data_IF_210423190457
#
_entry.id   IF_210423190457
#
_cell.length_a   1.000
_cell.length_b   1.000
_cell.length_c   1.000
_cell.angle_alpha   90.00
_cell.angle_beta   90.00
_cell.angle_gamma   90.00
#
_symmetry.space_group_name_H-M   'P 1'
#
loop_
_entity.id
_entity.type
_entity.pdbx_description
1 polymer ?
#
# COMPACT_ATOMS: atom_id res chain seq x y z
N UNK A 1 14.21 -2.69 11.74
CA UNK A 1 13.45 -4.49 10.91
C UNK A 1 14.08 -4.67 9.62
N UNK A 2 14.31 -5.58 9.64
CA UNK A 2 15.04 -6.56 8.08
C UNK A 2 13.27 -6.68 7.60
N UNK A 3 13.59 -6.46 6.16
CA UNK A 3 12.23 -6.43 4.92
C UNK A 3 12.02 -8.30 4.61
N UNK A 4 12.43 -9.31 5.19
CA UNK A 4 12.08 -10.50 5.22
C UNK A 4 11.22 -10.88 6.73
N UNK A 5 11.35 -10.18 7.61
CA UNK A 5 10.44 -9.43 8.74
C UNK A 5 9.22 -9.25 8.77
N UNK A 6 9.21 -7.62 7.85
CA UNK A 6 8.18 -7.16 7.56
C UNK A 6 7.12 -7.52 6.74
N UNK A 7 7.85 -8.37 5.70
CA UNK A 7 6.72 -9.24 4.70
C UNK A 7 6.26 -10.24 5.71
N UNK A 8 6.69 -11.13 6.38
CA UNK A 8 6.23 -12.11 7.02
C UNK A 8 5.00 -11.98 8.34
N UNK A 9 5.61 -10.64 8.90
CA UNK A 9 4.59 -9.88 10.05
C UNK A 9 3.39 -9.34 9.53
N UNK A 10 3.81 -8.49 8.15
CA UNK A 10 2.45 -8.02 7.21
C UNK A 10 1.56 -9.01 6.99
N UNK A 11 2.02 -10.31 6.55
CA UNK A 11 1.34 -11.17 6.01
C UNK A 11 0.60 -12.03 7.28
N UNK A 12 0.81 -11.97 8.78
CA UNK A 12 0.31 -12.74 9.48
C UNK A 12 -0.45 -11.90 9.75
N UNK A 13 -0.64 -10.43 9.98
CA UNK A 13 -1.27 -9.67 10.60
C UNK A 13 -2.86 -9.15 9.68
N UNK A 14 -2.68 -9.50 8.19
CA UNK A 14 -3.01 -8.68 7.47
C UNK A 14 -4.22 -10.14 7.60
N UNK A 15 -3.67 -11.61 7.18
CA UNK A 15 -4.28 -12.56 7.54
C UNK A 15 -5.36 -12.78 8.71
N UNK A 16 -4.59 -12.67 9.59
CA UNK A 16 -5.34 -12.71 11.12
C UNK A 16 -6.38 -10.88 10.86
N UNK A 17 -6.06 -9.70 10.66
CA UNK A 17 -7.74 -9.18 10.33
C UNK A 17 -8.44 -10.11 9.27
N UNK A 18 -7.85 -9.92 8.03
CA UNK A 18 -8.88 -10.79 7.00
C UNK A 18 -9.59 -11.84 8.23
N UNK A 19 -9.44 -12.85 7.94
CA UNK A 19 -10.20 -13.97 9.34
C UNK A 19 -10.90 -13.79 10.35
N UNK A 20 -10.70 -12.59 10.82
CA UNK A 20 -11.47 -11.70 12.08
C UNK A 20 -12.54 -10.93 11.51
N UNK A 21 -12.64 -10.28 10.57
CA UNK A 21 -13.56 -9.62 9.62
C UNK A 21 -14.83 -10.55 8.69
N UNK A 22 -14.06 -11.15 8.35
CA UNK A 22 -14.94 -12.10 7.41
C UNK A 22 -15.75 -12.86 8.41
N UNK A 23 -15.51 -12.93 9.22
CA UNK A 23 -17.07 -13.34 10.66
C UNK A 23 -18.02 -12.66 11.08
N UNK A 24 -17.63 -11.34 11.16
CA UNK A 24 -18.75 -10.36 11.34
C UNK A 24 -20.18 -11.04 10.41
N UNK A 25 -21.13 -10.78 11.60
CA UNK A 25 -22.06 -11.07 11.06
C UNK A 25 -23.20 -10.35 9.92
N UNK A 26 -22.92 -8.96 10.17
CA UNK A 26 -23.26 -7.72 9.51
C UNK A 26 -21.91 -7.55 8.62
N UNK A 27 -22.65 -8.29 6.95
CA UNK A 27 -21.69 -8.48 6.00
C UNK A 27 -22.32 -7.19 5.03
N UNK A 28 -21.73 -5.23 5.15
CA UNK A 28 -21.46 -3.86 4.57
C UNK A 28 -21.23 -4.22 3.18
N UNK A 29 -21.41 -3.35 2.14
CA UNK A 29 -20.38 -3.25 1.04
C UNK A 29 -18.95 -2.80 1.44
N UNK A 30 -18.90 -1.67 2.79
CA UNK A 30 -17.45 -1.53 2.70
C UNK A 30 -16.80 -2.99 3.62
N UNK A 31 -17.40 -3.47 3.98
CA UNK A 31 -16.60 -4.95 4.60
C UNK A 31 -15.90 -5.74 3.67
N UNK A 32 -17.05 -5.73 2.35
CA UNK A 32 -17.32 -6.72 1.69
C UNK A 32 -15.47 -5.90 0.58
N UNK A 33 -15.69 -4.76 0.43
CA UNK A 33 -14.61 -4.07 -0.28
C UNK A 33 -13.18 -4.34 0.97
N UNK A 34 -13.05 -3.96 2.16
CA UNK A 34 -12.25 -3.94 2.86
C UNK A 34 -11.88 -5.77 2.65
N UNK A 35 -12.50 -6.58 3.32
CA UNK A 35 -11.97 -8.34 3.18
C UNK A 35 -11.17 -8.52 1.58
N UNK A 36 -11.69 -8.15 0.28
CA UNK A 36 -11.49 -7.94 -0.60
C UNK A 36 -9.79 -7.23 -0.65
N UNK A 37 -9.83 -6.35 -0.31
CA UNK A 37 -8.34 -4.94 -0.61
C UNK A 37 -7.45 -6.09 0.26
N UNK A 38 -7.85 -6.68 1.69
CA UNK A 38 -6.88 -7.43 2.59
C UNK A 38 -6.34 -8.56 2.08
N UNK A 39 -6.98 -9.38 1.37
CA UNK A 39 -6.97 -10.20 0.21
C UNK A 39 -5.60 -10.14 -0.77
N UNK A 40 -6.27 -9.01 -1.10
CA UNK A 40 -5.25 -8.64 -2.46
C UNK A 40 -4.19 -8.58 -1.94
N UNK A 41 -3.79 -7.65 -0.83
CA UNK A 41 -2.84 -7.06 0.18
C UNK A 41 -1.60 -8.76 0.50
N UNK A 42 -2.94 -9.63 0.96
CA UNK A 42 -1.94 -10.90 1.32
C UNK A 42 -1.22 -11.34 0.26
N UNK A 43 -1.81 -11.45 -0.89
CA UNK A 43 -1.60 -12.03 -1.98
C UNK A 43 -0.04 -11.58 -2.93
N UNK A 44 -0.09 -10.09 -2.68
CA UNK A 44 0.86 -9.33 -3.06
C UNK A 44 2.23 -9.70 -2.26
N UNK A 45 1.81 -9.36 -1.20
CA UNK A 45 2.84 -9.27 -0.04
C UNK A 45 4.06 -10.70 -0.10
N UNK A 46 4.20 -11.45 -0.91
CA UNK A 46 4.78 -12.32 -1.45
C UNK A 46 6.08 -12.38 -2.73
N UNK A 47 5.28 -11.27 -3.05
CA UNK A 47 5.97 -10.94 -4.56
C UNK A 47 6.80 -9.32 -4.78
N UNK A 48 6.19 -8.62 -3.85
CA UNK A 48 6.57 -7.05 -3.68
C UNK A 48 7.79 -6.69 -3.39
N UNK A 49 8.58 -6.01 -3.82
CA UNK A 49 9.98 -5.65 -3.36
C UNK A 49 9.96 -4.95 -2.64
N UNK A 50 8.46 -3.75 -2.21
CA UNK A 50 8.68 -3.04 -0.87
C UNK A 50 7.22 -3.41 -0.03
N UNK A 51 7.28 -4.04 0.87
CA UNK A 51 5.89 -4.67 1.35
C UNK A 51 5.65 -3.78 2.04
N UNK A 52 6.57 -3.00 2.57
CA UNK A 52 6.08 -1.65 3.23
C UNK A 52 4.99 -0.96 2.44
N UNK A 53 5.80 -0.33 1.40
CA UNK A 53 4.75 0.63 1.01
C UNK A 53 3.30 0.01 0.11
N UNK A 54 3.42 -1.47 0.31
CA UNK A 54 2.05 -1.97 0.10
C UNK A 54 1.31 -1.79 1.48
N UNK A 55 1.78 -2.28 2.68
CA UNK A 55 1.44 -2.13 3.80
C UNK A 55 0.54 -0.21 4.31
N UNK A 56 1.59 0.58 3.79
CA UNK A 56 1.02 1.72 4.04
C UNK A 56 -0.34 2.22 3.19
N UNK A 57 -0.43 1.84 2.20
CA UNK A 57 -1.88 1.95 0.98
C UNK A 57 -2.64 1.20 1.19
N UNK A 58 -2.71 0.25 2.46
CA UNK A 58 -3.50 -0.93 3.18
C UNK A 58 -4.14 0.47 4.29
N UNK A 59 -3.28 0.86 5.04
CA UNK A 59 -3.59 1.44 6.39
C UNK A 59 -4.26 2.80 6.06
N UNK A 60 -3.52 3.53 4.74
CA UNK A 60 -4.50 4.49 4.22
C UNK A 60 -6.07 4.31 4.00
N UNK A 61 -6.07 3.76 3.33
CA UNK A 61 -7.42 2.70 2.67
C UNK A 61 -8.54 2.38 3.97
N UNK A 62 -8.13 1.79 5.35
CA UNK A 62 -8.59 1.29 6.25
C UNK A 62 -8.83 2.83 7.52
N UNK A 63 -7.97 3.64 7.34
CA UNK A 63 -8.25 4.75 7.88
C UNK A 63 -9.46 5.52 7.05
N UNK A 64 -8.99 5.72 5.48
CA UNK A 64 -10.80 5.93 4.91
C UNK A 64 -11.57 5.79 5.12
N UNK A 65 -11.76 4.40 4.96
CA UNK A 65 -13.06 3.69 4.76
C UNK A 65 -13.49 2.38 6.13
N UNK A 66 -12.56 2.09 6.13
CA UNK A 66 -12.82 1.26 8.18
C UNK A 66 -13.42 1.84 8.52
N UNK A 67 -13.04 3.08 9.49
CA UNK A 67 -13.28 3.40 11.27
C UNK A 67 -15.10 4.51 10.97
N UNK A 68 -14.68 4.85 10.05
CA UNK A 68 -16.17 5.19 9.48
C UNK A 68 -17.44 4.45 9.20
N UNK A 69 -17.48 3.06 9.07
CA UNK A 69 -18.14 2.54 7.90
C UNK A 69 -18.33 1.02 8.87
N UNK A 70 -17.58 0.52 9.56
CA UNK A 70 -17.51 -0.88 9.71
C UNK A 70 -17.07 -0.88 11.41
N UNK A 71 -17.57 -1.67 12.05
CA UNK A 71 -17.38 -1.65 13.43
C UNK A 71 -16.41 -3.11 13.67
N UNK A 72 -14.86 -2.18 14.20
CA UNK A 72 -14.00 -2.80 14.78
C UNK A 72 -13.82 -3.83 16.15
N UNK A 73 -14.28 -4.99 16.47
CA UNK A 73 -13.49 -4.92 17.69
C UNK A 73 -12.19 -4.33 18.58
N UNK A 74 -12.13 -5.13 19.77
CA UNK A 74 -10.67 -4.09 20.05
C UNK A 74 -9.70 -5.25 19.83
N UNK A 75 -10.24 -6.27 19.17
CA UNK A 75 -8.84 -7.19 19.15
C UNK A 75 -8.24 -6.78 17.06
N UNK A 76 -9.68 -6.82 16.41
CA UNK A 76 -9.28 -6.02 15.05
C UNK A 76 -8.30 -4.93 15.29
N UNK A 77 -8.86 -3.67 16.13
CA UNK A 77 -7.94 -2.78 15.92
C UNK A 77 -6.57 -2.81 16.53
N UNK A 78 -6.24 -3.48 17.10
CA UNK A 78 -4.75 -3.97 17.95
C UNK A 78 -3.89 -4.47 16.57
N UNK A 79 -4.89 -5.78 16.22
CA UNK A 79 -3.83 -6.11 14.87
C UNK A 79 -3.97 -4.69 13.94
N UNK A 80 -4.99 -4.25 13.70
CA UNK A 80 -4.90 -2.66 12.70
C UNK A 80 -3.67 -2.26 13.05
N UNK A 81 -3.49 -1.79 14.46
CA UNK A 81 -2.54 -0.74 14.89
C UNK A 81 -1.14 -1.10 14.84
N UNK A 82 -0.95 -2.86 14.70
CA UNK A 82 0.01 -3.60 14.21
C UNK A 82 0.81 -3.11 12.94
N UNK A 83 -0.10 -3.26 11.87
CA UNK A 83 -0.42 -2.67 10.92
C UNK A 83 0.26 -1.27 10.31
N UNK A 84 -0.43 -0.42 11.59
CA UNK A 84 0.30 1.16 11.45
C UNK A 84 1.81 1.15 12.13
N UNK A 85 1.98 0.78 13.10
CA UNK A 85 3.59 0.79 13.72
C UNK A 85 4.36 0.16 12.10
N UNK A 86 4.23 -0.92 11.24
CA UNK A 86 4.79 -1.36 9.97
C UNK A 86 5.19 0.16 9.46
N UNK A 87 3.52 0.27 9.10
CA UNK A 87 3.69 1.77 8.40
C UNK A 87 4.63 2.86 8.43
N UNK A 88 4.40 3.03 9.36
CA UNK A 88 4.81 4.29 10.09
C UNK A 88 6.80 4.00 9.58
N UNK A 89 6.91 3.33 10.60
CA UNK A 89 8.85 2.45 10.61
C UNK A 89 8.94 2.73 9.33
N UNK A 90 8.05 2.02 7.97
CA UNK A 90 8.40 2.40 6.56
C UNK A 90 9.12 3.93 5.97
N UNK A 91 8.09 4.62 6.35
CA UNK A 91 8.11 6.12 6.63
C UNK A 91 9.43 7.02 6.84
N UNK A 92 9.37 6.65 8.19
CA UNK A 92 10.73 6.99 9.26
C UNK A 92 12.06 6.55 8.04
N UNK A 93 12.02 5.25 7.71
CA UNK A 93 13.65 4.83 7.11
C UNK A 93 13.99 4.94 5.88
N UNK A 94 13.15 5.96 5.42
CA UNK A 94 13.29 7.10 4.14
C UNK A 94 13.26 5.96 2.63
N UNK A 95 12.72 4.83 2.56
CA UNK A 95 12.46 4.36 1.27
C UNK A 95 11.74 4.79 -0.02
N UNK A 96 10.49 5.64 0.74
CA UNK A 96 9.60 6.26 0.22
C UNK A 96 10.06 7.77 -0.63
N UNK A 97 11.16 8.35 -0.12
CA UNK A 97 11.64 8.88 -0.98
C UNK A 97 12.71 8.56 -2.06
N UNK A 98 13.49 7.64 -1.98
CA UNK A 98 14.24 6.66 -3.17
C UNK A 98 13.61 6.33 -4.38
N UNK A 99 12.77 5.71 -4.03
CA UNK A 99 12.36 4.55 -5.35
C UNK A 99 10.77 5.53 -5.37
N UNK A 100 10.23 6.63 -4.86
CA UNK A 100 9.44 7.41 -5.94
C UNK A 100 10.32 8.55 -6.84
N UNK A 101 11.42 8.61 -6.38
CA UNK A 101 12.51 9.17 -7.56
C UNK A 101 13.06 8.28 -8.64
N UNK A 102 12.47 7.21 -8.63
CA UNK A 102 12.77 6.65 -10.30
C UNK A 102 12.23 6.60 -11.24
N UNK A 103 12.95 6.88 -12.03
CA UNK A 103 12.83 8.03 -13.34
C UNK A 103 11.90 7.80 -14.41
N UNK A 104 10.48 7.56 -14.17
CA UNK A 104 9.22 7.14 -15.01
C UNK A 104 8.60 8.59 -15.34
N UNK A 105 8.70 9.24 -14.60
CA UNK A 105 8.13 10.32 -14.71
C UNK A 105 8.78 11.33 -15.41
N UNK A 106 9.77 11.86 -15.96
CA UNK A 106 10.38 12.01 -16.83
C UNK A 106 10.67 11.53 -17.70
N UNK A 107 9.65 10.85 -19.08
CA UNK A 107 9.71 10.54 -19.98
C UNK A 107 8.72 10.49 -21.22
N UNK A 108 8.18 12.70 -21.26
CA UNK A 108 7.74 12.86 -22.39
C UNK A 108 8.62 12.88 -23.55
N UNK A 109 9.22 12.15 -24.45
CA UNK A 109 9.72 11.92 -25.43
C UNK A 109 9.01 13.03 -26.72
N UNK A 110 8.53 13.98 -26.67
CA UNK A 110 8.15 14.47 -28.42
C UNK A 110 9.42 15.00 -29.10
N UNK A 111 9.65 14.02 -30.25
CA UNK A 111 11.15 14.67 -30.88
C UNK A 111 10.41 15.21 -32.14
N UNK A 112 11.20 15.68 -33.00
CA UNK A 112 11.53 15.79 -34.04
C UNK A 112 10.81 16.71 -34.95
N UNK A 113 10.80 17.26 -36.21
CA UNK A 113 11.73 18.01 -37.05
C UNK A 113 11.27 18.57 -37.64
N UNK A 114 12.23 19.75 -38.37
CA UNK A 114 12.43 20.44 -39.55
C UNK A 114 13.24 21.46 -39.33
N UNK A 115 14.23 21.19 -40.50
CA UNK A 115 15.46 22.27 -41.03
C UNK A 115 14.41 23.16 -41.47
N UNK A 116 15.25 24.62 -41.84
CA UNK A 116 16.36 25.09 -42.85
C UNK A 116 16.11 26.59 -42.23
N UNK A 117 17.11 27.61 -42.57
CA UNK A 117 18.15 28.03 -43.78
C UNK A 117 19.39 28.50 -42.95
N UNK A 118 20.30 28.18 -43.09
CA UNK A 118 21.87 28.61 -44.20
C UNK A 118 21.95 30.51 -44.28
N UNK A 119 22.78 30.70 -43.68
CA UNK A 119 24.04 31.55 -44.07
C UNK A 119 23.48 33.39 -44.09
N UNK A 120 24.09 34.29 -43.83
CA UNK A 120 24.84 35.31 -44.73
C UNK A 120 24.29 36.70 -43.85
N UNK A 121 25.04 37.26 -43.03
CA UNK A 121 25.54 38.62 -43.24
C UNK A 121 26.03 38.75 -41.82
#
# INVERSE_FOLDING_TARGET
MNSSNVRRQSKQYVHELYNSLVKHKAQSSELYNLTGVLMQVYKKLDHVHAPESLVNRLVNYVNIVGFTNIHFSKKEEQIFMKLEDISQLASWNGLYMADFTDKSLFSDNHGTNHDTDEDSH
#
